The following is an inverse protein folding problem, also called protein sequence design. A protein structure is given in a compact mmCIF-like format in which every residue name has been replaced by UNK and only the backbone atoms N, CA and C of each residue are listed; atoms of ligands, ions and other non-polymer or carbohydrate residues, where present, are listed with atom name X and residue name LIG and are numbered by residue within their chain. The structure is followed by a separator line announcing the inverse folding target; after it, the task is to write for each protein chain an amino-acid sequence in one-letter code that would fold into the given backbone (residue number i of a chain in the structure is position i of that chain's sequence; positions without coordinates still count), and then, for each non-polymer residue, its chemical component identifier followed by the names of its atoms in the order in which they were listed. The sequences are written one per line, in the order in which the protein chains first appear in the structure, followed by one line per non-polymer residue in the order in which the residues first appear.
data_IF_200216726675
#
_entry.id   IF_200216726675
#
_cell.length_a   1.000
_cell.length_b   1.000
_cell.length_c   1.000
_cell.angle_alpha   90.00
_cell.angle_beta   90.00
_cell.angle_gamma   90.00
#
_symmetry.space_group_name_H-M   'P 1'
#
loop_
_entity.id
_entity.type
_entity.pdbx_description
1 polymer ?
#
# COMPACT_ATOMS: atom_id res chain seq x y z
N UNK A 1 -16.69 -5.54 6.30
CA UNK A 1 -15.71 -6.07 6.66
C UNK A 1 -15.50 -5.24 7.71
N UNK A 2 -14.64 -5.35 8.99
CA UNK A 2 -13.98 -4.12 9.88
C UNK A 2 -12.91 -3.36 8.95
N UNK A 3 -12.85 -2.17 9.16
CA UNK A 3 -11.74 -1.77 9.46
C UNK A 3 -10.41 -1.85 9.99
N UNK A 4 -8.69 -2.27 9.67
CA UNK A 4 -7.63 -2.25 10.75
C UNK A 4 -7.88 -1.41 11.69
N UNK A 5 -7.48 -2.31 12.80
CA UNK A 5 -7.33 -1.39 13.68
C UNK A 5 -5.98 -0.40 13.60
N UNK A 6 -5.76 0.36 14.39
CA UNK A 6 -4.86 2.12 14.07
C UNK A 6 -3.90 1.00 14.69
N UNK A 7 -2.47 0.88 14.13
CA UNK A 7 -1.39 -0.15 14.40
C UNK A 7 -0.24 0.64 12.92
N UNK A 8 0.59 -0.22 13.15
CA UNK A 8 1.93 -0.27 11.85
C UNK A 8 1.61 -1.97 11.74
N UNK A 9 1.92 -2.08 10.58
CA UNK A 9 1.72 -3.59 9.88
C UNK A 9 2.47 -3.70 8.94
N UNK A 10 3.14 -5.14 8.41
CA UNK A 10 4.34 -5.47 7.54
C UNK A 10 3.42 -5.70 7.14
N UNK A 11 3.31 -5.65 5.52
CA UNK A 11 2.68 -5.59 4.23
C UNK A 11 3.45 -5.50 3.06
N UNK A 12 2.79 -6.70 1.81
CA UNK A 12 3.15 -6.17 0.51
C UNK A 12 2.19 -5.75 -0.40
N UNK A 13 2.66 -5.68 -1.67
CA UNK A 13 1.62 -4.86 -2.49
C UNK A 13 1.52 -5.97 -3.62
N UNK A 14 0.01 -6.18 -3.21
CA UNK A 14 -0.34 -7.35 -4.12
C UNK A 14 -1.39 -7.29 -5.30
N UNK A 15 -1.35 -6.05 -5.80
CA UNK A 15 -1.79 -5.25 -7.12
C UNK A 15 -1.36 -4.02 -7.31
N UNK A 16 -1.23 -4.04 -8.48
CA UNK A 16 -1.25 -2.35 -8.65
C UNK A 16 -1.77 -1.98 -10.23
N UNK A 17 -2.01 -0.92 -10.24
CA UNK A 17 -3.03 -0.38 -11.31
C UNK A 17 -3.08 1.05 -11.64
N UNK A 18 -3.54 1.46 -12.39
CA UNK A 18 -3.70 2.96 -12.63
C UNK A 18 -4.50 2.95 -13.95
N UNK A 19 -5.87 3.95 -13.22
CA UNK A 19 -7.13 3.73 -14.04
C UNK A 19 -6.89 5.32 -15.15
N UNK A 20 -8.62 5.14 -15.24
CA UNK A 20 -8.54 6.22 -16.72
C UNK A 20 -8.17 7.24 -16.81
N UNK A 21 -8.36 7.53 -15.17
CA UNK A 21 -7.46 9.23 -15.20
C UNK A 21 -6.01 9.48 -15.11
N UNK A 22 -5.52 8.33 -14.39
CA UNK A 22 -4.21 8.39 -15.11
C UNK A 22 -4.14 7.82 -13.18
N UNK A 23 -4.68 7.66 -12.10
CA UNK A 23 -4.86 7.76 -10.96
C UNK A 23 -4.36 6.08 -10.29
N UNK A 24 -3.29 6.08 -9.52
CA UNK A 24 -2.91 4.61 -8.75
C UNK A 24 -3.89 4.09 -7.93
N UNK A 25 -3.59 2.71 -8.37
CA UNK A 25 -4.83 2.41 -7.03
C UNK A 25 -3.66 0.75 -6.83
N UNK A 26 -3.45 0.74 -5.36
CA UNK A 26 -2.71 -0.19 -5.29
C UNK A 26 -3.66 -1.15 -3.85
N UNK A 27 -3.04 -2.32 -3.93
CA UNK A 27 -3.80 -3.44 -2.56
C UNK A 27 -2.72 -3.80 -2.39
N UNK A 28 -2.51 -4.34 -1.10
CA UNK A 28 -1.54 -4.58 -0.03
C UNK A 28 -2.25 -5.69 0.86
N UNK A 29 -1.30 -6.48 0.92
CA UNK A 29 -1.95 -7.96 1.77
C UNK A 29 -1.07 -7.62 3.51
N UNK A 30 -1.38 -7.77 4.65
CA UNK A 30 -0.94 -7.74 5.89
C UNK A 30 -0.35 -9.50 5.65
N UNK A 31 1.18 -9.55 6.07
CA UNK A 31 2.24 -10.45 5.86
C UNK A 31 2.69 -10.86 7.51
N UNK A 32 1.96 -10.47 8.45
CA UNK A 32 2.46 -10.67 10.03
C UNK A 32 1.53 -10.42 10.67
N UNK A 33 1.41 -11.12 12.24
CA UNK A 33 0.52 -10.86 12.66
C UNK A 33 -1.01 -11.28 13.24
N UNK A 34 -1.64 -10.82 14.05
CA UNK A 34 -3.42 -11.41 14.02
C UNK A 34 -4.31 -11.16 12.93
N UNK A 35 -3.52 -9.95 12.02
CA UNK A 35 -4.43 -9.73 11.06
C UNK A 35 -3.75 -9.84 9.61
N UNK A 36 -3.22 -11.30 9.67
CA UNK A 36 -2.29 -11.75 8.33
C UNK A 36 -3.58 -12.09 7.11
N UNK A 37 -3.25 -11.86 6.11
CA UNK A 37 -4.12 -11.91 4.83
C UNK A 37 -5.07 -10.94 4.98
N UNK A 38 -5.29 -10.08 5.35
CA UNK A 38 -6.08 -8.62 5.22
C UNK A 38 -5.48 -7.78 4.02
N UNK A 39 -6.55 -7.88 2.82
CA UNK A 39 -5.84 -6.80 2.26
C UNK A 39 -6.84 -5.16 2.05
N UNK A 40 -6.09 -4.20 2.20
CA UNK A 40 -6.51 -3.08 2.20
C UNK A 40 -5.98 -2.41 0.79
N UNK A 41 -7.05 -1.51 0.29
CA UNK A 41 -6.98 -0.98 -1.21
C UNK A 41 -6.77 0.23 -0.35
N UNK A 42 -5.14 1.05 -1.28
CA UNK A 42 -4.54 2.31 -1.28
C UNK A 42 -4.92 3.06 -2.69
N UNK A 43 -5.19 4.35 -2.46
CA UNK A 43 -5.10 5.36 -3.65
C UNK A 43 -3.52 5.83 -3.45
N UNK A 44 -2.95 6.39 -4.40
CA UNK A 44 -2.28 6.88 -4.49
C UNK A 44 -1.78 8.72 -3.61
N UNK A 45 -2.60 9.10 -2.98
CA UNK A 45 -2.35 9.86 -1.78
C UNK A 45 -1.96 9.15 -0.40
N UNK A 46 -1.95 7.83 -0.36
CA UNK A 46 -2.00 7.19 0.95
C UNK A 46 -0.81 6.61 0.97
N UNK A 47 0.30 6.33 -0.36
CA UNK A 47 1.37 6.22 -0.24
C UNK A 47 3.03 7.21 -0.13
N UNK A 48 3.39 6.96 0.95
CA UNK A 48 4.95 7.23 0.97
C UNK A 48 5.40 7.81 0.01
N UNK A 49 6.18 8.23 -0.28
CA UNK A 49 7.72 8.38 -1.54
C UNK A 49 8.11 9.43 -1.58
N UNK A 50 9.51 8.80 -1.48
CA UNK A 50 10.47 10.03 -1.27
C UNK A 50 10.89 9.99 -2.67
N UNK A 51 10.77 11.53 -3.58
CA UNK A 51 11.54 11.68 -4.44
C UNK A 51 11.19 11.03 -6.33
N UNK A 52 9.93 10.92 -6.49
CA UNK A 52 9.46 10.26 -7.03
C UNK A 52 9.51 8.38 -7.19
N UNK A 53 10.39 7.85 -5.79
CA UNK A 53 10.32 6.72 -5.88
C UNK A 53 9.02 5.76 -6.76
N UNK A 54 7.74 6.26 -6.40
CA UNK A 54 7.10 5.82 -7.31
C UNK A 54 6.88 6.56 -8.82
N UNK A 55 7.38 5.29 -9.53
CA UNK A 55 6.64 5.56 -11.31
C UNK A 55 5.89 5.37 -11.77
N UNK A 56 4.88 5.68 -11.75
CA UNK A 56 3.64 5.51 -12.19
C UNK A 56 3.42 5.13 -13.69
N UNK A 57 4.76 5.24 -14.32
CA UNK A 57 4.63 4.50 -15.53
C UNK A 57 4.19 2.95 -16.00
N UNK A 58 4.90 2.19 -15.01
CA UNK A 58 4.90 1.04 -14.42
C UNK A 58 4.54 0.24 -13.00
N UNK A 59 3.37 0.50 -13.50
CA UNK A 59 2.24 0.14 -11.85
C UNK A 59 2.91 -1.01 -11.49
N UNK A 60 3.24 -2.32 -12.44
CA UNK A 60 3.64 -3.23 -12.29
C UNK A 60 5.15 -3.42 -11.56
N UNK A 61 5.47 -2.22 -11.31
CA UNK A 61 7.13 -2.35 -11.13
C UNK A 61 7.01 -2.65 -9.46
N UNK A 62 5.85 -2.09 -8.76
CA UNK A 62 5.29 -2.41 -7.53
C UNK A 62 4.75 -3.22 -6.78
N UNK A 63 4.80 -4.31 -8.22
CA UNK A 63 3.84 -5.49 -7.82
C UNK A 63 5.20 -6.31 -6.74
N UNK A 64 4.72 -6.66 -5.20
CA UNK A 64 6.06 -7.78 -4.81
C UNK A 64 6.51 -6.82 -3.62
N UNK A 65 6.57 -5.73 -3.86
CA UNK A 65 7.50 -4.58 -2.92
C UNK A 65 6.81 -5.00 -1.31
N UNK A 66 7.72 -5.05 -0.62
CA UNK A 66 7.23 -4.98 1.23
C UNK A 66 7.08 -3.63 1.19
N UNK A 67 6.94 -3.32 2.09
CA UNK A 67 6.58 -2.07 3.18
C UNK A 67 6.21 -1.70 4.49
N UNK A 68 5.24 -1.03 5.12
CA UNK A 68 5.02 -0.35 5.98
C UNK A 68 3.73 0.26 6.14
N UNK A 69 2.67 -0.20 6.47
CA UNK A 69 1.11 0.50 6.26
C UNK A 69 0.75 0.65 7.97
N UNK A 70 0.68 2.32 8.10
CA UNK A 70 0.28 2.84 9.55
C UNK A 70 -1.31 3.02 9.08
N UNK A 71 -2.18 2.48 9.87
CA UNK A 71 -3.36 3.07 10.16
C UNK A 71 -3.32 3.87 11.46
N UNK A 72 -3.91 5.49 11.25
CA UNK A 72 -4.07 6.27 12.20
C UNK A 72 -5.26 6.83 11.80
N UNK A 73 -6.24 6.65 12.96
CA UNK A 73 -7.45 7.79 12.56
C UNK A 73 -8.19 7.00 11.68
N UNK A 74 -7.90 5.42 11.49
CA UNK A 74 -8.65 4.65 10.26
C UNK A 74 -8.14 5.21 8.61
N UNK A 75 -7.11 5.92 8.82
CA UNK A 75 -6.18 6.64 7.58
C UNK A 75 -5.31 5.74 7.47
N UNK A 76 -5.23 5.28 6.26
CA UNK A 76 -3.72 4.06 5.91
C UNK A 76 -2.75 4.97 5.20
N UNK A 77 -1.23 4.81 5.79
CA UNK A 77 -0.52 5.24 5.05
C UNK A 77 0.86 4.42 4.63
N UNK A 78 0.78 3.78 3.53
CA UNK A 78 1.71 3.14 3.28
C UNK A 78 3.25 3.64 2.77
N UNK A 79 4.53 3.08 3.17
CA UNK A 79 5.56 3.14 3.15
C UNK A 79 6.07 2.23 2.54
N UNK A 80 6.52 1.95 1.20
CA UNK A 80 7.23 1.34 0.31
C UNK A 80 8.80 1.07 1.15
N UNK A 81 9.17 -0.36 1.23
CA UNK A 81 10.44 -0.74 1.63
C UNK A 81 11.58 -0.64 0.56
N UNK A 82 11.85 0.56 -0.03
CA UNK A 82 12.70 0.67 -1.35
C UNK A 82 14.51 0.70 -0.79
N UNK A 83 15.36 0.10 -1.74
CA UNK A 83 16.73 0.22 -1.59
C UNK A 83 17.09 1.58 -2.25
#
# INVERSE_FOLDING_TARGET
MPPLPDDVYDVIVVNAEVDDNGELHLEVTVTLGPHIGRIVALRKLHVETRRGVLDTADPYALLGIPGTLRVRDGVPSFRPETV
#
